data_IF_666313394037
#
_entry.id   IF_666313394037
#
_cell.length_a   1.000
_cell.length_b   1.000
_cell.length_c   1.000
_cell.angle_alpha   90.00
_cell.angle_beta   90.00
_cell.angle_gamma   90.00
#
_symmetry.space_group_name_H-M   'P 1'
#
loop_
_entity.id
_entity.type
_entity.pdbx_description
1 polymer ?
#
# COMPACT_ATOMS: atom_id res chain seq x y z
N UNK A 1 16.88 -5.92 -14.82
CA UNK A 1 15.50 -5.02 -14.46
C UNK A 1 15.70 -4.95 -12.39
N UNK A 2 16.06 -3.76 -12.05
CA UNK A 2 15.87 -3.76 -10.47
C UNK A 2 14.54 -2.84 -10.24
N UNK A 3 13.90 -4.40 -9.83
CA UNK A 3 12.76 -4.11 -8.99
C UNK A 3 12.46 -2.62 -8.41
N UNK A 4 11.82 -1.67 -8.49
CA UNK A 4 11.77 -0.45 -7.62
C UNK A 4 10.12 -0.78 -6.56
N UNK A 5 10.89 -0.80 -5.80
CA UNK A 5 9.40 -1.28 -5.03
C UNK A 5 8.41 0.48 -4.15
N UNK A 6 9.48 1.31 -4.77
CA UNK A 6 8.82 2.34 -4.05
C UNK A 6 8.77 3.77 -5.32
N UNK A 7 8.02 4.43 -5.50
CA UNK A 7 8.42 5.08 -6.91
C UNK A 7 7.09 6.45 -6.64
N UNK A 8 8.16 7.26 -6.57
CA UNK A 8 7.48 9.18 -6.60
C UNK A 8 7.10 8.96 -5.29
N UNK A 9 7.86 8.39 -4.10
CA UNK A 9 7.02 8.46 -2.67
C UNK A 9 5.73 7.64 -2.13
N UNK A 10 5.63 6.90 -2.81
CA UNK A 10 4.52 5.73 -3.27
C UNK A 10 4.99 4.48 -3.49
N UNK A 11 4.47 2.96 -2.94
CA UNK A 11 4.58 2.02 -3.86
C UNK A 11 4.30 2.60 -5.33
N UNK A 12 5.10 1.48 -5.97
CA UNK A 12 5.35 1.66 -7.57
C UNK A 12 3.88 0.72 -8.35
N UNK A 13 3.25 1.39 -9.35
CA UNK A 13 2.31 1.00 -10.18
C UNK A 13 2.17 -0.59 -9.88
N UNK A 14 3.12 -1.22 -10.37
CA UNK A 14 3.23 -2.67 -10.20
C UNK A 14 2.79 -3.32 -8.96
N UNK A 15 3.28 -2.34 -7.75
CA UNK A 15 3.63 -2.93 -6.22
C UNK A 15 1.83 -3.07 -6.19
N UNK A 16 1.27 -1.79 -6.18
CA UNK A 16 -0.01 -1.33 -5.91
C UNK A 16 -0.96 -2.49 -6.54
N UNK A 17 -1.00 -2.96 -7.97
CA UNK A 17 -1.65 -3.62 -8.98
C UNK A 17 -1.23 -5.19 -8.28
N UNK A 18 -0.25 -5.32 -7.91
CA UNK A 18 0.23 -6.47 -7.63
C UNK A 18 -0.35 -7.16 -5.82
N UNK A 19 -0.45 -6.11 -5.16
CA UNK A 19 -1.11 -6.66 -3.91
C UNK A 19 -2.93 -6.53 -4.53
N UNK A 20 -3.42 -5.84 -5.23
CA UNK A 20 -4.95 -6.31 -5.32
C UNK A 20 -5.06 -7.27 -6.23
N UNK A 21 -4.63 -7.46 -7.08
CA UNK A 21 -4.58 -8.86 -8.20
C UNK A 21 -4.15 -10.22 -7.01
N UNK A 22 -3.36 -10.15 -5.94
CA UNK A 22 -2.77 -11.34 -5.19
C UNK A 22 -4.14 -11.15 -3.96
N UNK A 23 -4.44 -10.38 -3.17
CA UNK A 23 -4.92 -10.00 -2.52
C UNK A 23 -6.79 -10.80 -2.98
N UNK A 24 -7.17 -10.65 -4.33
CA UNK A 24 -8.12 -10.75 -4.79
C UNK A 24 -7.84 -12.16 -4.64
N UNK A 25 -7.02 -12.76 -5.85
CA UNK A 25 -6.30 -14.05 -6.04
C UNK A 25 -6.83 -15.01 -4.62
N UNK A 26 -6.11 -14.41 -3.23
CA UNK A 26 -6.12 -15.53 -1.94
C UNK A 26 -8.15 -15.44 -1.92
N UNK A 27 -8.53 -14.40 -1.72
CA UNK A 27 -9.88 -14.26 -1.26
C UNK A 27 -10.27 -15.89 -1.98
N UNK A 28 -10.41 -15.29 -3.33
CA UNK A 28 -11.01 -16.22 -4.61
C UNK A 28 -10.62 -17.62 -4.20
N UNK A 29 -9.54 -17.84 -3.92
CA UNK A 29 -8.74 -19.40 -3.10
C UNK A 29 -9.46 -19.80 -1.82
N UNK A 30 -9.46 -18.78 -1.09
CA UNK A 30 -9.96 -19.07 0.39
C UNK A 30 -11.75 -19.47 0.71
N UNK A 31 -12.06 -18.76 -0.74
CA UNK A 31 -13.66 -19.01 -0.67
C UNK A 31 -14.03 -20.13 -1.45
N UNK A 32 -13.51 -21.03 -2.18
CA UNK A 32 -13.38 -21.35 -3.20
C UNK A 32 -13.15 -23.29 -2.57
N UNK A 33 -11.79 -23.18 -1.95
CA UNK A 33 -10.85 -24.42 -1.88
C UNK A 33 -11.42 -24.72 -0.36
N UNK A 34 -11.06 -23.69 0.73
CA UNK A 34 -10.76 -23.67 1.98
C UNK A 34 -12.17 -24.04 2.68
N UNK A 35 -12.30 -24.95 3.64
CA UNK A 35 -13.42 -24.95 4.65
C UNK A 35 -13.28 -23.63 5.60
N UNK A 36 -14.75 -22.91 5.89
CA UNK A 36 -14.66 -21.79 6.40
C UNK A 36 -14.40 -22.02 7.68
N UNK A 37 -14.05 -23.27 8.38
CA UNK A 37 -13.24 -23.20 9.41
C UNK A 37 -12.38 -24.48 9.69
N UNK A 38 -11.22 -24.16 10.57
CA UNK A 38 -10.83 -23.06 10.60
C UNK A 38 -10.07 -21.86 10.46
N UNK A 39 -9.50 -22.34 9.50
CA UNK A 39 -8.43 -21.57 8.97
C UNK A 39 -8.90 -20.53 7.58
N UNK A 40 -10.17 -20.76 6.95
CA UNK A 40 -10.92 -20.05 6.14
C UNK A 40 -11.16 -18.95 5.83
N UNK A 41 -11.68 -18.55 7.33
CA UNK A 41 -12.03 -16.85 7.15
C UNK A 41 -10.26 -15.95 7.50
N UNK A 42 -9.55 -16.60 8.64
CA UNK A 42 -8.10 -16.00 8.79
C UNK A 42 -7.81 -15.97 7.03
N UNK A 43 -7.78 -16.71 6.12
CA UNK A 43 -7.05 -16.49 4.82
C UNK A 43 -8.31 -15.68 4.01
N UNK A 44 -9.38 -15.69 4.37
CA UNK A 44 -9.85 -14.74 3.33
C UNK A 44 -9.84 -13.39 4.28
N UNK A 45 -9.43 -12.87 5.17
CA UNK A 45 -8.99 -11.70 6.07
C UNK A 45 -7.83 -10.97 5.93
N UNK A 46 -6.61 -12.11 5.27
CA UNK A 46 -5.25 -11.99 4.74
C UNK A 46 -5.61 -11.30 3.83
N UNK A 47 -6.31 -12.05 2.42
CA UNK A 47 -6.54 -11.39 1.49
C UNK A 47 -7.00 -9.51 1.13
N UNK A 48 -8.10 -9.82 2.34
CA UNK A 48 -8.84 -8.89 2.03
C UNK A 48 -8.11 -7.31 2.54
N UNK A 49 -7.11 -7.93 3.46
CA UNK A 49 -6.30 -6.98 4.22
C UNK A 49 -5.08 -6.64 2.85
N UNK A 50 -4.77 -7.17 2.18
CA UNK A 50 -4.45 -7.00 0.53
C UNK A 50 -4.50 -6.52 -0.17
N UNK A 51 -5.70 -6.34 -0.36
CA UNK A 51 -6.33 -5.55 -1.40
C UNK A 51 -6.88 -4.28 -0.67
N UNK A 52 -7.11 -4.08 0.29
CA UNK A 52 -6.86 -2.86 1.22
C UNK A 52 -6.00 -2.21 1.03
N UNK A 53 -4.52 -2.40 1.28
CA UNK A 53 -3.25 -1.82 1.30
C UNK A 53 -3.26 -1.59 -0.20
N UNK A 54 -3.49 -1.99 -1.36
CA UNK A 54 -3.02 -2.20 -2.35
C UNK A 54 -4.21 -0.81 -2.54
N UNK A 55 -5.13 -1.20 -2.97
CA UNK A 55 -6.41 0.28 -2.67
C UNK A 55 -6.22 1.33 -1.92
N UNK A 56 -5.96 1.40 -0.57
CA UNK A 56 -5.71 2.53 0.08
C UNK A 56 -4.40 3.41 -0.85
N UNK A 57 -3.37 2.44 -1.01
CA UNK A 57 -1.80 3.06 -1.95
C UNK A 57 -2.59 3.22 -3.10
N UNK A 58 -3.04 2.93 -3.84
CA UNK A 58 -3.44 3.87 -5.39
C UNK A 58 -4.64 4.91 -4.91
N UNK A 59 -5.13 4.76 -4.07
CA UNK A 59 -5.63 6.09 -3.84
C UNK A 59 -4.73 7.35 -3.52
N UNK A 60 -3.84 6.65 -2.48
CA UNK A 60 -3.04 7.75 -2.17
C UNK A 60 -2.39 8.28 -3.50
N UNK A 61 -1.43 7.61 -4.36
CA UNK A 61 -1.29 7.82 -5.67
C UNK A 61 -2.16 9.03 -6.13
N UNK A 62 -3.32 8.57 -6.37
CA UNK A 62 -4.48 9.64 -7.14
C UNK A 62 -4.47 10.67 -6.42
N UNK A 63 -4.69 11.04 -5.04
CA UNK A 63 -4.40 12.45 -4.08
C UNK A 63 -2.58 12.81 -4.23
N UNK A 64 -2.12 12.53 -5.36
CA UNK A 64 -0.72 12.98 -4.82
C UNK A 64 0.20 12.83 -3.27
N UNK A 65 -1.12 12.05 -2.39
CA UNK A 65 -0.31 12.15 -0.90
C UNK A 65 1.03 10.81 -1.51
N UNK A 66 1.94 10.83 -0.98
CA UNK A 66 3.37 10.79 -1.28
C UNK A 66 3.99 10.04 0.13
N UNK A 67 3.71 9.45 0.96
CA UNK A 67 3.66 8.96 2.19
C UNK A 67 5.19 8.50 2.69
N UNK A 68 5.99 8.01 1.47
CA UNK A 68 7.41 7.96 1.90
C UNK A 68 8.47 8.82 1.17
N UNK A 69 7.84 10.15 0.59
CA UNK A 69 8.47 11.08 0.52
C UNK A 69 8.91 11.97 1.57
N UNK A 70 10.25 12.61 0.89
CA UNK A 70 11.05 13.22 1.91
C UNK A 70 10.84 14.73 1.98
N UNK A 71 9.44 15.20 1.30
CA UNK A 71 9.49 16.32 0.74
C UNK A 71 9.08 16.96 2.34
N UNK A 72 8.60 16.17 3.80
CA UNK A 72 8.31 16.53 5.27
C UNK A 72 9.21 17.10 5.60
N UNK A 73 10.63 16.63 5.53
CA UNK A 73 11.97 17.09 5.90
C UNK A 73 12.34 18.27 5.36
N UNK A 74 11.97 18.46 3.92
CA UNK A 74 11.92 20.07 3.63
C UNK A 74 11.30 21.10 4.04
N UNK A 75 9.36 20.39 4.16
CA UNK A 75 8.82 21.90 4.98
C UNK A 75 9.36 21.79 6.62
N UNK A 76 9.89 20.99 7.10
CA UNK A 76 10.19 21.14 8.47
C UNK A 76 11.76 21.57 8.86
N UNK A 77 12.43 22.17 7.48
CA UNK A 77 13.60 22.71 7.40
C UNK A 77 13.35 24.08 7.46
N UNK A 78 12.60 24.59 6.61
CA UNK A 78 11.42 25.89 6.14
C UNK A 78 11.44 26.74 7.67
N UNK A 79 10.51 25.86 8.39
CA UNK A 79 10.22 26.46 9.52
C UNK A 79 11.46 26.63 10.58
N UNK A 80 12.19 25.98 10.34
CA UNK A 80 13.59 26.09 11.56
C UNK A 80 14.53 27.35 10.83
N UNK A 81 14.32 27.43 9.68
CA UNK A 81 15.24 28.92 9.20
C UNK A 81 14.48 30.08 9.46
N UNK A 82 13.43 30.17 9.63
CA UNK A 82 12.50 31.19 9.96
C UNK A 82 12.55 31.98 11.69
N UNK A 83 13.42 31.39 12.36
CA UNK A 83 13.51 31.77 13.76
C UNK A 83 14.79 32.55 14.60
N UNK A 84 15.82 32.96 13.56
CA UNK A 84 16.91 33.43 13.23
C UNK A 84 16.52 35.04 12.60
N UNK A 85 15.51 35.73 13.05
CA UNK A 85 15.76 37.53 12.76
C UNK A 85 14.92 38.31 13.64
#
# INVERSE_FOLDING_TARGET
MKIKFIENGNFSRWVREGLLVLGASIMVIAVKYVPPVPFGGWLFFLGFGLVALGGLASNAHMLDIKPFDNENKKARKTYSSSDEN
#
